data_IF_421550073291
#
_entry.id   IF_421550073291
#
_cell.length_a   1.000
_cell.length_b   1.000
_cell.length_c   1.000
_cell.angle_alpha   90.00
_cell.angle_beta   90.00
_cell.angle_gamma   90.00
#
_symmetry.space_group_name_H-M   'P 1'
#
loop_
_entity.id
_entity.type
_entity.pdbx_description
1 polymer ?
#
# COMPACT_ATOMS: atom_id res chain seq x y z
N UNK A 1 4.82 7.00 31.22
CA UNK A 1 5.22 5.87 30.26
C UNK A 1 6.01 5.81 29.28
N UNK A 2 7.53 5.22 29.02
CA UNK A 2 8.06 5.42 28.18
C UNK A 2 8.18 4.35 26.77
N UNK A 3 7.23 5.59 25.76
CA UNK A 3 6.98 4.68 24.89
C UNK A 3 8.23 4.40 24.04
N UNK A 4 9.40 4.33 24.12
CA UNK A 4 10.63 4.54 23.40
C UNK A 4 11.00 2.77 23.62
N UNK A 5 10.89 2.76 24.86
CA UNK A 5 11.13 1.14 24.75
C UNK A 5 9.61 0.21 24.39
N UNK A 6 8.67 0.65 24.53
CA UNK A 6 7.66 0.03 23.86
C UNK A 6 8.06 -0.57 22.32
N UNK A 7 8.77 0.87 21.47
CA UNK A 7 8.23 0.57 19.96
C UNK A 7 10.05 -0.10 19.96
N UNK A 8 11.21 -0.56 20.62
CA UNK A 8 12.37 -1.15 20.95
C UNK A 8 12.02 -2.63 20.72
N UNK A 9 11.38 -2.43 21.24
CA UNK A 9 10.61 -4.04 21.71
C UNK A 9 9.95 -5.00 20.49
N UNK A 10 9.12 -3.65 19.93
CA UNK A 10 8.06 -3.84 18.88
C UNK A 10 9.30 -4.27 17.99
N UNK A 11 9.83 -3.57 17.15
CA UNK A 11 11.08 -3.91 16.41
C UNK A 11 12.11 -4.93 16.28
N UNK A 12 12.15 -5.39 17.95
CA UNK A 12 12.87 -6.44 17.86
C UNK A 12 12.17 -7.85 17.84
N UNK A 13 10.87 -7.77 18.39
CA UNK A 13 9.56 -8.94 17.82
C UNK A 13 9.95 -9.08 16.19
N UNK A 14 9.34 -7.55 15.35
CA UNK A 14 9.62 -7.83 14.15
C UNK A 14 10.66 -8.34 13.52
N UNK A 15 11.92 -8.28 14.01
CA UNK A 15 13.03 -8.60 13.17
C UNK A 15 13.18 -10.44 13.87
N UNK A 16 12.83 -10.60 14.59
CA UNK A 16 12.67 -12.18 14.95
C UNK A 16 11.52 -12.81 13.92
N UNK A 17 10.50 -12.19 13.62
CA UNK A 17 9.04 -12.34 12.45
C UNK A 17 9.81 -12.70 11.34
N UNK A 18 10.67 -11.65 10.96
CA UNK A 18 12.00 -11.32 9.09
C UNK A 18 12.63 -12.88 9.29
N UNK A 19 13.13 -13.31 10.19
CA UNK A 19 14.09 -14.34 10.41
C UNK A 19 13.10 -15.75 10.06
N UNK A 20 12.18 -15.52 11.26
CA UNK A 20 11.29 -17.01 10.67
C UNK A 20 11.02 -17.23 9.04
N UNK A 21 10.28 -15.89 8.61
CA UNK A 21 9.87 -15.74 7.68
C UNK A 21 11.20 -16.18 6.13
N UNK A 22 11.75 -15.59 6.52
CA UNK A 22 13.12 -15.83 5.41
C UNK A 22 13.62 -17.40 5.31
N UNK A 23 13.88 -17.91 7.39
CA UNK A 23 13.83 -19.29 7.18
C UNK A 23 12.78 -20.08 6.22
N UNK A 24 11.76 -20.04 6.87
CA UNK A 24 10.52 -20.36 5.86
C UNK A 24 10.40 -20.07 4.50
N UNK A 25 11.43 -19.27 3.94
CA UNK A 25 11.10 -18.81 2.27
C UNK A 25 10.13 -18.17 1.85
N UNK A 26 9.13 -17.52 3.10
CA UNK A 26 8.47 -16.76 2.85
C UNK A 26 8.55 -15.53 2.62
N UNK A 27 8.60 -15.12 1.47
CA UNK A 27 9.26 -13.76 0.74
C UNK A 27 7.77 -13.20 0.94
N UNK A 28 6.89 -13.04 1.04
CA UNK A 28 5.70 -12.54 1.05
C UNK A 28 5.69 -11.99 2.12
N UNK A 29 5.94 -12.76 3.28
CA UNK A 29 5.57 -12.35 4.36
C UNK A 29 6.68 -11.84 5.28
N UNK A 30 7.98 -12.01 4.54
CA UNK A 30 9.07 -11.35 5.18
C UNK A 30 8.78 -9.84 4.27
N UNK A 31 8.51 -9.58 3.08
CA UNK A 31 7.71 -7.98 2.72
C UNK A 31 7.01 -7.23 3.47
N UNK A 32 5.71 -8.06 3.85
CA UNK A 32 5.00 -7.66 4.95
C UNK A 32 5.72 -6.95 6.13
N UNK A 33 6.03 -8.18 6.72
CA UNK A 33 7.29 -7.60 7.35
C UNK A 33 8.08 -6.08 8.00
N UNK A 34 8.43 -6.08 6.83
CA UNK A 34 9.76 -4.92 6.65
C UNK A 34 8.63 -3.93 6.54
N UNK A 35 7.81 -3.75 5.66
CA UNK A 35 6.73 -2.60 5.28
C UNK A 35 6.40 -2.65 6.70
N UNK A 36 6.12 -3.32 8.19
CA UNK A 36 5.34 -2.84 9.45
C UNK A 36 6.94 -2.02 10.03
N UNK A 37 8.26 -2.69 10.09
CA UNK A 37 9.23 -2.14 10.63
C UNK A 37 9.60 -0.44 9.86
N UNK A 38 9.21 -0.37 8.62
CA UNK A 38 9.75 0.79 7.91
C UNK A 38 8.45 1.82 8.37
N UNK A 39 7.19 1.84 8.58
CA UNK A 39 5.91 2.35 9.64
C UNK A 39 6.87 2.49 11.22
N UNK A 40 6.98 1.68 11.44
CA UNK A 40 7.87 1.70 13.27
C UNK A 40 8.88 2.69 13.27
N UNK A 41 9.64 2.41 12.41
CA UNK A 41 11.14 3.62 12.22
C UNK A 41 10.42 5.23 11.83
N UNK A 42 9.76 5.29 10.63
CA UNK A 42 9.05 6.37 11.19
C UNK A 42 8.51 7.01 12.37
N UNK A 43 7.58 6.17 12.87
CA UNK A 43 7.21 6.99 14.37
C UNK A 43 7.96 7.03 15.26
N UNK A 44 9.08 6.19 15.25
CA UNK A 44 10.37 6.63 15.56
C UNK A 44 11.46 7.65 15.52
N UNK A 45 10.49 8.13 15.14
CA UNK A 45 11.42 9.84 14.08
C UNK A 45 12.92 9.16 13.50
N UNK A 46 12.60 8.05 12.99
CA UNK A 46 13.89 7.43 11.98
C UNK A 46 13.95 7.75 10.46
N UNK A 47 13.51 9.02 10.00
CA UNK A 47 12.64 9.24 8.42
C UNK A 47 13.90 8.44 7.50
N UNK A 48 14.77 9.16 7.54
CA UNK A 48 16.14 8.56 6.45
C UNK A 48 15.77 6.73 6.46
N UNK A 49 15.52 6.49 7.42
CA UNK A 49 15.61 4.61 7.89
C UNK A 49 14.38 4.05 7.22
N UNK A 50 13.44 4.66 7.48
CA UNK A 50 11.95 4.30 7.06
C UNK A 50 11.67 4.26 5.56
N UNK A 51 12.77 6.08 5.01
CA UNK A 51 12.33 6.18 3.45
C UNK A 51 13.42 4.51 2.56
N UNK A 52 14.69 4.56 3.18
CA UNK A 52 15.39 3.56 2.81
C UNK A 52 14.69 2.23 2.43
N UNK A 53 13.96 1.87 4.00
CA UNK A 53 13.29 0.57 3.68
C UNK A 53 12.42 0.51 2.94
N UNK A 54 11.49 1.57 2.82
CA UNK A 54 10.02 1.78 1.26
C UNK A 54 11.24 2.04 -0.12
N UNK A 55 12.20 1.98 0.16
CA UNK A 55 12.83 2.06 -1.28
C UNK A 55 13.26 0.65 -1.46
N UNK A 56 13.55 -0.11 -0.68
CA UNK A 56 14.14 -1.09 -0.74
C UNK A 56 12.89 -2.19 -0.94
N UNK A 57 11.63 -1.67 -0.17
CA UNK A 57 10.73 -2.92 -1.23
C UNK A 57 9.56 -2.06 -2.22
N UNK A 58 10.23 -1.05 -2.58
CA UNK A 58 9.40 -0.32 -3.61
C UNK A 58 10.71 -1.09 -5.17
N UNK A 59 11.95 -1.44 -4.72
CA UNK A 59 12.74 -2.17 -5.92
C UNK A 59 12.43 -3.49 -5.63
N UNK A 60 11.99 -4.09 -4.78
CA UNK A 60 11.78 -5.42 -4.50
C UNK A 60 10.32 -5.88 -5.37
N UNK A 61 9.04 -5.48 -5.09
CA UNK A 61 8.12 -5.22 -5.92
C UNK A 61 7.40 -4.02 -6.55
N UNK A 62 7.88 -3.59 -7.43
CA UNK A 62 7.38 -2.54 -8.46
C UNK A 62 6.19 -2.53 -8.54
N UNK A 63 5.04 -2.87 -7.90
CA UNK A 63 3.67 -3.24 -8.46
C UNK A 63 3.23 -3.24 -7.48
N UNK A 64 3.52 -3.31 -5.70
CA UNK A 64 2.84 -2.77 -4.98
C UNK A 64 2.77 -1.22 -4.21
N UNK A 65 1.93 -0.74 -4.43
CA UNK A 65 1.81 0.39 -4.08
C UNK A 65 1.88 1.33 -2.45
N UNK A 66 1.97 0.22 -2.31
CA UNK A 66 1.69 1.02 -0.48
C UNK A 66 3.01 1.64 0.20
N UNK A 67 4.35 0.87 -0.39
CA UNK A 67 5.70 1.78 -0.35
C UNK A 67 5.76 2.94 -0.99
N UNK A 68 5.17 3.32 -1.50
CA UNK A 68 4.97 4.51 -2.68
C UNK A 68 4.00 5.89 -1.94
N UNK A 69 2.54 5.29 -0.94
CA UNK A 69 2.22 5.77 -0.68
C UNK A 69 2.60 6.39 0.58
N UNK A 70 3.67 5.50 1.37
CA UNK A 70 4.13 5.87 2.57
C UNK A 70 5.29 6.53 2.61
N UNK A 71 5.78 6.68 0.94
CA UNK A 71 7.19 7.83 1.03
C UNK A 71 6.12 8.81 0.40
N UNK A 72 5.44 8.98 -0.34
CA UNK A 72 4.58 10.63 -0.56
C UNK A 72 4.18 10.96 0.91
N UNK A 73 3.38 10.26 2.11
CA UNK A 73 3.00 10.78 3.04
C UNK A 73 4.48 11.37 3.69
N UNK A 74 5.34 10.49 3.68
CA UNK A 74 6.61 11.01 4.44
C UNK A 74 6.97 12.32 3.77
N UNK A 75 7.49 12.38 2.58
CA UNK A 75 8.05 13.60 1.40
C UNK A 75 7.15 14.99 1.84
N UNK A 76 5.55 14.55 2.06
CA UNK A 76 4.56 15.53 2.33
C UNK A 76 4.89 16.56 3.74
N UNK A 77 5.36 15.40 4.66
CA UNK A 77 5.49 15.85 5.96
C UNK A 77 7.08 16.33 6.12
N UNK A 78 7.91 16.53 5.75
CA UNK A 78 9.07 16.55 4.80
C UNK A 78 9.44 18.55 4.28
N UNK A 79 8.24 18.57 4.23
CA UNK A 79 7.53 20.01 2.65
C UNK A 79 8.11 19.84 1.54
N UNK A 80 8.45 18.12 1.05
CA UNK A 80 9.48 17.77 -0.02
C UNK A 80 8.24 17.13 -1.32
N UNK A 81 7.48 18.91 -1.74
CA UNK A 81 6.02 18.38 -2.68
C UNK A 81 6.55 18.02 -3.25
N UNK A 82 7.62 18.27 -4.68
CA UNK A 82 7.82 17.62 -5.49
C UNK A 82 8.10 16.25 -5.36
N UNK A 83 8.61 15.38 -4.18
CA UNK A 83 8.30 14.00 -4.59
C UNK A 83 7.37 13.66 -3.77
N UNK A 84 6.49 14.50 -3.17
CA UNK A 84 5.56 13.30 -2.60
C UNK A 84 4.94 13.20 -3.88
N UNK A 85 4.64 14.44 -5.19
CA UNK A 85 4.24 14.24 -6.16
C UNK A 85 4.06 13.26 -7.09
N UNK A 86 5.32 13.03 -7.21
CA UNK A 86 6.05 11.53 -7.48
C UNK A 86 5.79 10.04 -6.98
N UNK A 87 5.70 10.42 -5.94
CA UNK A 87 5.10 9.01 -4.86
C UNK A 87 3.72 8.72 -5.02
N UNK A 88 3.12 9.83 -5.12
CA UNK A 88 1.71 9.50 -4.69
C UNK A 88 0.79 9.21 -6.46
N UNK A 89 1.61 9.92 -7.40
CA UNK A 89 0.91 9.78 -8.86
C UNK A 89 1.85 8.30 -9.30
N UNK A 90 2.20 7.82 -8.57
CA UNK A 90 3.00 6.41 -9.08
C UNK A 90 2.15 5.20 -7.86
N UNK A 91 1.44 5.31 -6.54
CA UNK A 91 0.43 4.83 -6.23
C UNK A 91 -0.89 4.76 -6.66
N UNK A 92 -1.03 5.96 -6.85
CA UNK A 92 -2.16 6.25 -8.16
C UNK A 92 -2.30 5.29 -9.65
N UNK A 93 -1.30 5.39 -9.92
CA UNK A 93 -1.55 4.05 -10.73
C UNK A 93 -1.44 2.72 -10.96
N UNK A 94 -0.67 2.14 -9.25
CA UNK A 94 -0.94 1.13 -9.07
C UNK A 94 -1.76 0.61 -8.41
N UNK A 95 -2.41 1.53 -7.57
CA UNK A 95 -3.58 0.89 -6.40
C UNK A 95 -5.31 0.93 -7.79
N UNK A 96 -5.61 -0.31 -6.52
CA UNK A 96 -6.46 -1.07 -7.62
C UNK A 96 -7.54 -0.11 -7.55
N UNK A 97 -8.06 0.31 -8.75
CA UNK A 97 -9.17 1.35 -9.07
C UNK A 97 -10.25 0.67 -7.68
N UNK A 98 -11.16 1.31 -6.80
CA UNK A 98 -11.75 0.82 -6.02
C UNK A 98 -13.17 1.42 -6.69
N UNK A 99 -13.22 1.25 -7.95
CA UNK A 99 -14.48 1.05 -8.96
C UNK A 99 -14.09 0.65 -10.20
N UNK A 100 -14.21 -0.73 -9.88
CA UNK A 100 -14.32 -1.36 -11.23
C UNK A 100 -16.02 -1.84 -11.30
N UNK A 101 -16.61 -0.62 -11.69
CA UNK A 101 -18.19 -1.24 -11.77
C UNK A 101 -18.40 -1.57 -13.17
N UNK A 102 -17.32 -1.80 -13.96
CA UNK A 102 -16.96 -2.14 -15.72
C UNK A 102 -17.56 -3.91 -15.13
N UNK A 103 -16.70 -4.50 -14.50
CA UNK A 103 -16.98 -6.12 -13.33
C UNK A 103 -18.47 -6.08 -13.82
N UNK A 104 -19.27 -5.08 -12.72
CA UNK A 104 -20.95 -5.21 -12.62
C UNK A 104 -21.39 -5.21 -13.87
N UNK A 105 -21.20 -4.44 -14.98
CA UNK A 105 -21.48 -4.32 -16.15
C UNK A 105 -21.57 -5.27 -17.01
N UNK A 106 -20.59 -6.08 -16.79
CA UNK A 106 -20.18 -7.20 -18.03
C UNK A 106 -20.97 -9.00 -17.49
N UNK A 107 -22.01 -8.78 -16.13
CA UNK A 107 -22.58 -9.96 -15.64
C UNK A 107 -24.27 -9.52 -16.62
N UNK A 108 -24.54 -10.76 -17.27
CA UNK A 108 -25.90 -10.81 -18.23
C UNK A 108 -27.13 -10.48 -17.56
N UNK A 109 -26.74 -9.80 -16.13
CA UNK A 109 -28.19 -8.92 -15.74
C UNK A 109 -28.58 -7.37 -16.70
N UNK A 110 -27.00 -7.24 -16.75
CA UNK A 110 -26.99 -5.90 -17.15
C UNK A 110 -27.66 -6.14 -18.81
N UNK A 111 -28.21 -6.94 -19.25
CA UNK A 111 -28.32 -7.20 -20.77
C UNK A 111 -30.24 -7.47 -20.66
N UNK A 112 -31.16 -7.17 -19.16
CA UNK A 112 -31.96 -7.62 -18.99
C UNK A 112 -32.66 -6.17 -18.82
N UNK A 113 -32.83 -6.12 -20.63
CA UNK A 113 -34.00 -4.57 -20.39
C UNK A 113 -34.10 -3.32 -20.37
N UNK A 114 -33.33 -2.53 -20.87
CA UNK A 114 -33.17 -1.21 -21.53
C UNK A 114 -33.89 -0.85 -22.78
N UNK A 115 -34.44 -1.88 -23.62
CA UNK A 115 -35.35 -1.91 -24.52
C UNK A 115 -36.20 -2.79 -24.52
N UNK A 116 -37.36 -2.03 -24.12
CA UNK A 116 -38.97 -2.83 -24.40
C UNK A 116 -39.54 -1.27 -25.04
N UNK A 117 -39.18 -0.90 -26.42
CA UNK A 117 -39.87 -0.26 -27.39
C UNK A 117 -41.69 -0.61 -27.52
N UNK A 118 -41.98 0.22 -27.58
CA UNK A 118 -43.62 0.24 -28.04
C UNK A 118 -44.83 -0.67 -27.82
N UNK A 119 -45.50 -0.52 -27.08
CA UNK A 119 -47.08 -0.51 -28.18
C UNK A 119 -48.21 0.20 -27.21
N UNK A 120 -48.81 0.91 -28.36
CA UNK A 120 -50.35 1.08 -28.59
C UNK A 120 -51.30 1.04 -26.75
N UNK A 121 -52.18 2.49 -27.06
CA UNK A 121 -52.80 3.04 -27.77
C UNK A 121 -54.32 2.60 -27.15
N UNK A 122 -55.23 3.86 -26.43
CA UNK A 122 -56.40 4.13 -26.43
C UNK A 122 -56.38 5.41 -25.87
#
# INVERSE_FOLDING_TARGET
MDRSGEGEAAMARLESALETAREGKKEKEAREVRLIMAQLQYLQKKVEEALSSYEELAREDPRDYRPYFCQGVIYSLLDRNEEAREKFAKYKMLSPRKFDVEGFLQTPLSRVKLFGTGDAGA
#
